data_IF_271978510174
#
_entry.id   IF_271978510174
#
_cell.length_a   1.000
_cell.length_b   1.000
_cell.length_c   1.000
_cell.angle_alpha   90.00
_cell.angle_beta   90.00
_cell.angle_gamma   90.00
#
_symmetry.space_group_name_H-M   'P 1'
#
loop_
_entity.id
_entity.type
_entity.pdbx_description
1 polymer ?
#
# COMPACT_ATOMS: atom_id res chain seq x y z
N UNK A 1 8.32 8.05 5.47
CA UNK A 1 8.71 9.31 5.84
C UNK A 1 7.54 9.97 4.70
N UNK A 2 8.53 10.07 3.63
CA UNK A 2 8.34 11.78 2.34
C UNK A 2 6.16 11.30 2.13
N UNK A 3 5.76 10.15 2.08
CA UNK A 3 4.23 10.18 1.61
C UNK A 3 3.39 10.53 2.52
N UNK A 4 4.27 11.12 3.91
CA UNK A 4 3.16 11.35 5.13
C UNK A 4 3.28 13.01 5.14
N UNK A 5 4.53 13.55 4.77
CA UNK A 5 4.90 14.89 4.93
C UNK A 5 4.02 16.12 3.74
N UNK A 6 3.52 15.48 2.84
CA UNK A 6 2.94 16.58 1.96
C UNK A 6 3.72 17.79 0.98
N UNK A 7 5.25 16.77 0.74
CA UNK A 7 6.39 17.57 0.11
C UNK A 7 5.91 17.52 -1.31
N UNK A 8 6.07 18.81 -2.21
CA UNK A 8 6.43 19.00 -3.25
C UNK A 8 7.21 19.49 -3.49
N UNK A 9 7.75 18.04 -4.76
CA UNK A 9 8.91 17.97 -5.19
C UNK A 9 9.05 18.22 -6.54
N UNK A 10 10.30 18.65 -7.39
CA UNK A 10 10.11 19.44 -8.71
C UNK A 10 10.49 17.89 -9.55
N UNK A 11 10.56 16.86 -9.33
CA UNK A 11 10.70 15.99 -10.13
C UNK A 11 9.74 14.20 -9.43
N UNK A 12 8.97 13.92 -9.86
CA UNK A 12 8.57 12.78 -9.81
C UNK A 12 9.21 12.23 -9.12
N UNK A 13 8.87 11.22 -7.82
CA UNK A 13 9.06 9.92 -6.94
C UNK A 13 9.10 8.89 -7.66
N UNK A 14 9.42 7.75 -7.86
CA UNK A 14 9.30 6.48 -7.47
C UNK A 14 7.61 5.68 -7.63
N UNK A 15 7.14 6.48 -6.17
CA UNK A 15 5.32 6.08 -6.29
C UNK A 15 4.80 6.84 -6.72
N UNK A 16 4.90 7.80 -7.07
CA UNK A 16 4.63 9.28 -8.07
C UNK A 16 4.22 8.63 -9.40
N UNK A 17 5.70 8.36 -10.14
CA UNK A 17 5.94 7.80 -11.28
C UNK A 17 5.09 6.29 -12.10
N UNK A 18 4.86 5.17 -10.54
CA UNK A 18 4.08 4.62 -10.96
C UNK A 18 2.32 4.74 -10.83
N UNK A 19 2.15 5.49 -10.50
CA UNK A 19 0.97 5.97 -10.04
C UNK A 19 0.95 6.43 -11.49
N UNK A 20 1.04 7.66 -11.93
CA UNK A 20 1.16 8.15 -13.33
C UNK A 20 1.20 6.96 -14.55
N UNK A 21 2.20 6.15 -14.08
CA UNK A 21 1.93 5.27 -15.59
C UNK A 21 1.17 4.54 -15.60
N UNK A 22 0.34 4.32 -14.04
CA UNK A 22 -0.23 3.24 -14.19
C UNK A 22 -1.75 4.17 -15.04
N UNK A 23 -2.15 5.31 -14.87
CA UNK A 23 -3.20 6.05 -15.11
C UNK A 23 -3.05 6.30 -16.41
N UNK A 24 -1.83 6.18 -16.70
CA UNK A 24 -1.54 6.62 -18.60
C UNK A 24 -1.97 5.32 -18.98
N UNK A 25 -1.88 3.91 -18.72
CA UNK A 25 -2.53 3.06 -19.05
C UNK A 25 -3.65 2.76 -18.97
N UNK A 26 -4.73 3.54 -18.45
CA UNK A 26 -6.11 3.16 -17.79
C UNK A 26 -6.33 2.22 -17.17
N UNK A 27 -5.37 2.00 -15.97
CA UNK A 27 -5.39 1.16 -14.60
C UNK A 27 -4.92 2.01 -13.36
N UNK A 28 -6.05 1.83 -12.85
CA UNK A 28 -6.63 2.19 -11.04
C UNK A 28 -5.93 1.06 -10.28
N UNK A 29 -5.34 1.42 -8.94
CA UNK A 29 -5.31 1.13 -8.28
C UNK A 29 -7.02 1.01 -7.20
N UNK A 30 -6.85 -0.21 -6.55
CA UNK A 30 -8.43 -0.24 -6.25
C UNK A 30 -8.36 -0.93 -4.62
N UNK A 31 -7.18 -1.95 -4.28
CA UNK A 31 -7.14 -1.82 -3.01
C UNK A 31 -5.85 -2.77 -3.10
N UNK A 32 -5.22 -2.60 -2.06
CA UNK A 32 -4.23 -3.51 -1.42
C UNK A 32 -4.27 -4.85 -0.40
N UNK A 33 -3.94 -6.14 -0.48
CA UNK A 33 -4.09 -6.87 0.51
C UNK A 33 -2.99 -7.41 0.72
N UNK A 34 -2.67 -7.56 2.08
CA UNK A 34 -1.21 -8.37 2.92
C UNK A 34 -1.89 -9.65 3.14
N UNK A 35 -1.69 -10.69 2.17
CA UNK A 35 -2.06 -11.77 1.70
C UNK A 35 -1.40 -13.04 2.66
N UNK A 36 -0.11 -13.07 3.04
CA UNK A 36 0.89 -14.19 3.85
C UNK A 36 1.69 -12.97 4.45
N UNK A 37 2.36 -14.14 5.00
CA UNK A 37 3.41 -14.13 6.25
C UNK A 37 4.08 -15.33 6.66
N UNK A 38 5.73 -15.41 5.90
CA UNK A 38 6.72 -16.59 6.11
C UNK A 38 7.96 -15.72 6.51
N UNK A 39 8.22 -16.87 7.25
CA UNK A 39 9.58 -16.47 8.21
C UNK A 39 9.80 -15.07 8.36
N UNK A 40 8.82 -14.33 9.01
CA UNK A 40 8.56 -13.21 9.28
C UNK A 40 9.04 -11.78 7.96
N UNK A 41 8.75 -12.74 6.75
CA UNK A 41 8.46 -11.78 5.46
C UNK A 41 7.15 -11.72 5.79
N UNK A 42 6.74 -10.47 5.10
CA UNK A 42 5.26 -10.02 4.47
C UNK A 42 4.96 -10.17 2.90
N UNK A 43 3.89 -10.54 2.90
CA UNK A 43 3.65 -10.53 1.17
C UNK A 43 2.39 -9.45 0.76
N UNK A 44 2.40 -8.63 -0.40
CA UNK A 44 0.96 -7.72 -0.42
C UNK A 44 0.79 -8.23 -1.73
N UNK A 45 -0.27 -8.22 -2.62
CA UNK A 45 -1.18 -7.86 -3.83
C UNK A 45 -1.43 -6.21 -3.45
N UNK A 46 -1.00 -5.98 -4.89
CA UNK A 46 -1.92 -4.87 -5.73
C UNK A 46 -3.07 -5.29 -6.26
N UNK A 47 -4.07 -5.10 -6.37
CA UNK A 47 -5.07 -5.09 -6.93
C UNK A 47 -5.29 -3.95 -7.56
N UNK A 48 -5.35 -3.98 -9.24
CA UNK A 48 -5.79 -3.01 -10.37
C UNK A 48 -7.02 -3.21 -10.89
N UNK A 49 -7.70 -2.33 -11.18
CA UNK A 49 -8.86 -2.35 -12.17
C UNK A 49 -7.87 -1.68 -13.72
N UNK A 50 -8.83 -2.27 -14.55
CA UNK A 50 -7.82 -1.17 -16.04
C UNK A 50 -9.31 -1.83 -16.96
N UNK A 51 -10.31 -0.85 -17.69
CA UNK A 51 -10.93 -0.78 -18.52
C UNK A 51 -10.57 -0.18 -19.88
N UNK A 52 -11.14 -1.31 -20.81
CA UNK A 52 -10.03 -0.84 -22.16
C UNK A 52 -11.50 -1.66 -22.95
N UNK A 53 -11.02 -1.37 -24.24
CA UNK A 53 -12.14 -1.76 -25.40
C UNK A 53 -12.61 -2.95 -25.41
N UNK A 54 -12.09 -4.01 -24.93
CA UNK A 54 -12.50 -5.29 -24.55
C UNK A 54 -12.77 -5.84 -23.64
N UNK A 55 -12.92 -4.88 -22.46
CA UNK A 55 -13.81 -4.95 -20.96
C UNK A 55 -13.32 -4.43 -19.84
N UNK A 56 -13.83 -4.82 -18.60
CA UNK A 56 -13.14 -4.83 -17.67
C UNK A 56 -12.02 -5.66 -16.93
N UNK A 57 -10.93 -5.50 -16.74
CA UNK A 57 -9.98 -6.68 -15.75
C UNK A 57 -9.45 -6.79 -14.90
N UNK A 58 -9.58 -7.25 -14.27
CA UNK A 58 -8.64 -6.96 -12.22
C UNK A 58 -6.86 -7.74 -12.98
N UNK A 59 -6.18 -6.88 -12.77
CA UNK A 59 -4.71 -7.34 -12.30
C UNK A 59 -4.29 -7.58 -10.88
N UNK A 60 -3.54 -8.61 -10.69
CA UNK A 60 -3.25 -8.68 -9.26
C UNK A 60 -1.40 -8.66 -9.62
N UNK A 61 -1.08 -7.82 -8.92
CA UNK A 61 0.33 -7.70 -8.80
C UNK A 61 0.89 -8.36 -7.57
N UNK A 62 2.16 -9.15 -7.61
CA UNK A 62 3.14 -9.40 -6.31
C UNK A 62 3.73 -8.10 -5.68
N UNK A 63 3.14 -7.55 -4.67
CA UNK A 63 4.33 -6.17 -4.30
C UNK A 63 4.74 -6.40 -2.47
N UNK A 64 5.54 -6.16 -2.16
CA UNK A 64 6.25 -5.80 -0.91
C UNK A 64 5.12 -4.97 -0.19
N UNK A 65 4.84 -5.13 0.66
CA UNK A 65 4.05 -4.28 2.08
C UNK A 65 4.28 -3.11 2.08
N UNK A 66 5.42 -2.19 2.26
CA UNK A 66 6.46 -1.04 2.17
C UNK A 66 5.95 0.02 1.20
N UNK A 67 6.17 -1.09 0.02
CA UNK A 67 5.83 -0.20 -1.41
C UNK A 67 4.29 0.06 -1.35
N UNK A 68 3.34 -0.77 -1.43
CA UNK A 68 1.72 -1.31 -1.36
C UNK A 68 1.24 -0.45 -0.68
N UNK A 69 1.82 0.35 0.88
CA UNK A 69 1.21 0.78 1.80
C UNK A 69 1.95 2.63 1.48
N UNK A 70 2.98 2.96 0.66
CA UNK A 70 3.22 4.21 -0.24
C UNK A 70 2.28 4.59 -0.92
N UNK A 71 1.95 3.41 -2.51
CA UNK A 71 1.00 3.36 -2.90
C UNK A 71 -0.56 3.89 -2.32
N UNK A 72 -1.00 2.71 -1.76
CA UNK A 72 -2.19 3.30 -0.91
C UNK A 72 -2.29 4.62 -0.36
N UNK A 73 -1.71 5.27 0.35
CA UNK A 73 -1.21 6.21 1.27
C UNK A 73 -1.46 7.56 0.23
N UNK A 74 -0.62 7.32 -1.03
CA UNK A 74 -0.84 8.88 -2.05
C UNK A 74 -2.01 8.12 -2.87
N UNK A 75 -2.37 7.35 -2.89
CA UNK A 75 -3.98 7.28 -3.91
C UNK A 75 -5.13 7.42 -3.20
N UNK A 76 -5.27 7.14 -1.64
CA UNK A 76 -6.49 7.16 -0.74
C UNK A 76 -7.05 5.96 -0.74
N UNK A 77 -6.35 4.37 -1.51
CA UNK A 77 -7.04 3.40 -1.59
C UNK A 77 -7.04 2.43 -0.47
N UNK A 78 -7.72 1.60 -0.11
CA UNK A 78 -8.25 0.79 1.32
C UNK A 78 -7.17 -0.16 0.89
N UNK A 79 -6.25 -0.63 2.50
CA UNK A 79 -5.75 -1.88 2.27
C UNK A 79 -6.35 -2.65 3.45
N UNK A 80 -6.29 -4.16 3.01
CA UNK A 80 -6.67 -5.22 3.92
C UNK A 80 -5.86 -6.11 4.00
N UNK A 81 -5.99 -6.79 5.39
CA UNK A 81 -4.97 -8.00 5.82
C UNK A 81 -5.28 -9.05 5.38
N UNK A 82 -5.38 -10.33 5.55
CA UNK A 82 -6.08 -11.71 5.39
C UNK A 82 -5.94 -12.27 6.78
N UNK A 83 -7.07 -12.45 7.25
CA UNK A 83 -7.09 -12.63 8.89
C UNK A 83 -6.04 -14.23 9.33
N UNK A 84 -5.29 -14.88 8.31
CA UNK A 84 -4.65 -16.05 8.65
C UNK A 84 -3.24 -14.97 8.87
N UNK A 85 -2.64 -13.92 8.31
CA UNK A 85 -2.01 -13.09 8.62
C UNK A 85 -2.18 -12.35 9.62
N UNK A 86 -3.40 -12.01 10.41
CA UNK A 86 -3.74 -11.50 11.47
C UNK A 86 -3.19 -12.61 12.76
N UNK A 87 -3.49 -13.41 12.60
CA UNK A 87 -3.83 -14.62 13.62
C UNK A 87 -2.28 -15.41 13.25
N UNK A 88 -1.16 -15.08 12.64
CA UNK A 88 0.08 -15.67 12.39
C UNK A 88 0.81 -14.70 13.04
N UNK A 89 1.03 -13.68 13.54
CA UNK A 89 1.64 -12.53 14.31
C UNK A 89 1.00 -11.95 15.56
N UNK A 90 2.18 -11.47 16.36
CA UNK A 90 2.22 -10.99 18.02
C UNK A 90 1.16 -9.59 17.57
N UNK A 91 0.47 -8.96 18.59
CA UNK A 91 -0.41 -8.15 18.85
C UNK A 91 0.96 -7.35 19.33
N UNK A 92 1.46 -5.55 18.60
CA UNK A 92 1.69 -5.12 18.63
C UNK A 92 1.26 -3.64 19.27
N UNK A 93 0.01 -3.89 19.86
CA UNK A 93 -0.51 -2.40 19.78
C UNK A 93 0.00 -1.99 20.92
N UNK A 94 0.51 -2.37 22.18
CA UNK A 94 1.44 -1.85 23.32
C UNK A 94 2.50 -1.29 22.94
N UNK A 95 3.32 -1.34 21.89
CA UNK A 95 4.42 -0.64 21.11
C UNK A 95 3.68 0.16 20.40
N UNK A 96 3.01 0.17 19.57
CA UNK A 96 2.42 1.20 18.78
C UNK A 96 1.55 2.11 19.50
N UNK A 97 1.16 2.39 21.24
CA UNK A 97 0.21 3.13 21.58
C UNK A 97 1.85 4.32 22.67
N UNK A 98 2.88 3.28 22.23
CA UNK A 98 3.99 3.50 22.67
C UNK A 98 4.94 4.62 22.19
N UNK A 99 4.87 4.45 20.68
CA UNK A 99 5.27 5.73 19.61
C UNK A 99 4.13 6.47 19.02
N UNK A 100 2.80 6.19 19.10
CA UNK A 100 1.90 7.92 19.43
C UNK A 100 2.02 8.67 20.63
N UNK A 101 2.32 8.41 21.57
CA UNK A 101 2.19 8.73 22.62
C UNK A 101 3.29 9.86 22.69
N UNK A 102 4.81 9.39 22.12
CA UNK A 102 6.27 9.98 22.01
C UNK A 102 6.05 11.00 20.85
N UNK A 103 4.93 10.56 19.70
CA UNK A 103 5.08 11.57 19.27
C UNK A 103 4.44 12.69 19.17
N UNK A 104 3.58 12.40 19.99
CA UNK A 104 2.42 13.57 20.57
C UNK A 104 3.25 14.57 21.89
N UNK A 105 4.57 14.13 22.21
CA UNK A 105 4.93 15.08 23.04
C UNK A 105 5.86 16.30 22.55
N UNK A 106 5.99 16.27 21.08
CA UNK A 106 7.14 16.70 20.48
C UNK A 106 6.39 18.11 19.98
#
# INVERSE_FOLDING_TARGET
EHAINDVHFERPQTHNLMITALDGLGAEIERIVINNVEDSTFYARLILSMDNELGHKIIEIDARPSDSLVLALNTGKPIYVARTVMDAVEDMTAILTKILNQGNEQ
#
